data_IF_556394627484
#
_entry.id   IF_556394627484
#
_cell.length_a   1.000
_cell.length_b   1.000
_cell.length_c   1.000
_cell.angle_alpha   90.00
_cell.angle_beta   90.00
_cell.angle_gamma   90.00
#
_symmetry.space_group_name_H-M   'P 1'
#
loop_
_entity.id
_entity.type
_entity.pdbx_description
1 polymer ?
#
# COMPACT_ATOMS: atom_id res chain seq x y z
N UNK A 1 -4.26 61.97 -0.94
CA UNK A 1 -3.35 61.11 -1.15
C UNK A 1 -3.12 60.08 -0.14
N UNK A 2 -4.52 58.55 -0.47
CA UNK A 2 -4.02 57.21 0.66
C UNK A 2 -4.91 56.54 -0.31
N UNK A 3 -5.21 56.26 -1.52
CA UNK A 3 -5.74 55.41 -2.11
C UNK A 3 -5.10 54.41 -3.10
N UNK A 4 -3.99 54.37 -2.88
CA UNK A 4 -2.96 52.90 -3.31
C UNK A 4 -2.69 52.10 -2.58
N UNK A 5 -2.66 51.92 -1.25
CA UNK A 5 -2.45 51.55 -0.26
C UNK A 5 -3.19 49.91 0.32
N UNK A 6 -4.77 50.25 -0.15
CA UNK A 6 -5.66 49.02 0.08
C UNK A 6 -5.67 48.06 -1.08
N UNK A 7 -4.95 48.17 -2.49
CA UNK A 7 -5.09 47.26 -3.52
C UNK A 7 -3.99 46.09 -3.00
N UNK A 8 -2.93 46.64 -2.63
CA UNK A 8 -1.58 45.96 -2.81
C UNK A 8 -1.54 44.24 -1.77
N UNK A 9 -2.36 44.85 -0.84
CA UNK A 9 -2.61 43.29 0.62
C UNK A 9 -3.42 42.43 0.13
N UNK A 10 -4.13 42.55 -0.52
CA UNK A 10 -5.36 41.57 -0.89
C UNK A 10 -5.22 40.24 -2.40
N UNK A 11 -4.00 41.12 -3.12
CA UNK A 11 -3.50 40.38 -4.02
C UNK A 11 -2.65 39.21 -3.58
N UNK A 12 -1.99 39.12 -2.85
CA UNK A 12 -1.14 39.05 -1.75
C UNK A 12 -1.52 37.86 -1.25
N UNK A 13 -2.58 37.76 -0.34
CA UNK A 13 -3.03 36.96 0.26
C UNK A 13 -3.75 35.65 -1.14
N UNK A 14 -4.50 36.17 -1.96
CA UNK A 14 -5.16 35.09 -3.26
C UNK A 14 -4.10 34.46 -3.68
N UNK A 15 -2.50 34.88 -3.81
CA UNK A 15 -1.67 34.74 -4.55
C UNK A 15 -1.20 33.05 -3.76
N UNK A 16 -1.19 33.94 -2.27
CA UNK A 16 -0.82 32.42 -1.44
C UNK A 16 -1.77 31.31 -1.38
N UNK A 17 -2.94 31.60 -1.14
CA UNK A 17 -4.21 30.90 -1.73
C UNK A 17 -3.94 29.85 -2.74
N UNK A 18 -4.12 30.22 -3.96
CA UNK A 18 -3.98 29.56 -4.80
C UNK A 18 -2.83 29.15 -4.78
N UNK A 19 -1.83 29.40 -4.80
CA UNK A 19 -0.55 28.62 -4.61
C UNK A 19 -0.65 27.18 -3.90
N UNK A 20 -1.11 27.36 -1.99
CA UNK A 20 -1.23 26.30 -1.02
C UNK A 20 -2.65 25.22 -2.01
N UNK A 21 -3.47 25.78 -2.73
CA UNK A 21 -4.59 25.12 -3.27
C UNK A 21 -4.13 24.30 -4.79
N UNK A 22 -3.24 24.80 -5.00
CA UNK A 22 -2.22 23.65 -5.82
C UNK A 22 -1.56 22.32 -5.41
N UNK A 23 -1.40 23.17 -4.39
CA UNK A 23 -0.32 22.11 -4.00
C UNK A 23 -0.73 21.00 -2.78
N UNK A 24 -2.43 20.96 -2.28
CA UNK A 24 -3.15 20.41 -2.23
C UNK A 24 -3.99 19.42 -3.02
N UNK A 25 -4.09 19.76 -4.43
CA UNK A 25 -4.38 19.15 -5.71
C UNK A 25 -3.69 18.78 -5.89
N UNK A 26 -2.21 18.46 -5.80
CA UNK A 26 -0.63 17.60 -5.92
C UNK A 26 -0.72 16.53 -4.88
N UNK A 27 -0.74 17.22 -3.90
CA UNK A 27 -0.86 16.14 -2.20
C UNK A 27 -2.15 15.20 -2.70
N UNK A 28 -3.18 15.69 -3.28
CA UNK A 28 -4.11 14.76 -3.34
C UNK A 28 -4.12 13.66 -4.35
N UNK A 29 -3.96 14.14 -5.82
CA UNK A 29 -3.71 13.21 -6.62
C UNK A 29 -2.49 12.45 -6.35
N UNK A 30 -1.30 12.48 -5.92
CA UNK A 30 -0.41 11.66 -5.16
C UNK A 30 -1.23 10.49 -4.48
N UNK A 31 -2.02 11.00 -3.36
CA UNK A 31 -2.41 9.85 -2.38
C UNK A 31 -3.52 9.30 -3.20
N UNK A 32 -4.27 9.57 -4.23
CA UNK A 32 -5.19 8.73 -5.11
C UNK A 32 -4.62 7.59 -5.77
N UNK A 33 -3.19 8.10 -6.32
CA UNK A 33 -2.12 6.92 -6.63
C UNK A 33 -1.51 5.54 -5.65
N UNK A 34 -1.54 5.89 -4.42
CA UNK A 34 -1.31 4.95 -3.64
C UNK A 34 -2.39 4.14 -2.98
N UNK A 35 -3.84 4.89 -3.25
CA UNK A 35 -4.64 3.99 -2.85
C UNK A 35 -5.67 3.54 -3.77
N UNK A 36 -4.86 2.84 -4.95
CA UNK A 36 -5.64 2.08 -5.81
C UNK A 36 -5.78 0.79 -5.46
N UNK A 37 -6.76 -0.09 -5.88
CA UNK A 37 -7.02 -1.28 -5.26
C UNK A 37 -6.64 -2.41 -6.08
N UNK A 38 -6.12 -1.72 -7.25
CA UNK A 38 -5.41 -2.87 -8.01
C UNK A 38 -4.00 -2.49 -8.64
N UNK A 39 -2.85 -3.04 -8.37
CA UNK A 39 -2.01 -2.54 -8.44
C UNK A 39 -1.01 -3.70 -9.27
N UNK A 40 -0.23 -3.20 -10.30
CA UNK A 40 0.98 -3.26 -11.74
C UNK A 40 1.81 -4.01 -10.75
N UNK A 41 2.82 -5.15 -11.66
CA UNK A 41 4.10 -5.71 -10.76
C UNK A 41 4.79 -4.55 -10.07
N UNK A 42 4.92 -3.38 -11.02
CA UNK A 42 6.06 -2.24 -10.45
C UNK A 42 5.37 -1.41 -9.21
N UNK A 43 4.05 -1.77 -8.96
CA UNK A 43 3.39 -0.85 -7.85
C UNK A 43 3.44 -1.95 -7.10
N UNK A 44 3.17 -3.12 -7.35
CA UNK A 44 3.65 -4.17 -6.43
C UNK A 44 4.96 -3.76 -6.09
N UNK A 45 5.98 -3.97 -6.12
CA UNK A 45 7.43 -3.70 -6.11
C UNK A 45 7.90 -2.98 -5.39
N UNK A 46 6.67 -1.57 -5.50
CA UNK A 46 7.32 -0.33 -4.56
C UNK A 46 6.44 -0.56 -3.22
N UNK A 47 5.46 -1.29 -3.20
CA UNK A 47 4.17 -1.72 -1.99
C UNK A 47 5.42 -2.11 -0.87
N UNK A 48 5.81 -3.20 -1.90
CA UNK A 48 6.22 -4.35 -0.62
C UNK A 48 7.91 -3.71 -0.51
N UNK A 49 8.67 -2.99 -1.25
CA UNK A 49 10.22 -2.53 -1.14
C UNK A 49 10.90 -3.41 -1.55
N UNK A 50 10.45 -4.19 -2.71
CA UNK A 50 10.93 -5.58 -3.34
C UNK A 50 11.50 -5.03 -4.90
N UNK A 51 12.50 -5.48 -5.62
CA UNK A 51 12.72 -5.65 -7.04
C UNK A 51 11.66 -6.11 -7.75
N UNK A 52 11.93 -5.15 -8.97
CA UNK A 52 10.63 -5.91 -9.52
C UNK A 52 10.87 -7.81 -9.96
N UNK A 53 11.68 -7.72 -10.37
CA UNK A 53 12.76 -9.04 -10.81
C UNK A 53 11.95 -10.05 -9.79
N UNK A 54 12.47 -9.71 -8.46
CA UNK A 54 11.77 -10.55 -7.36
C UNK A 54 10.06 -10.76 -7.29
N UNK A 55 9.49 -9.90 -7.44
CA UNK A 55 8.07 -9.73 -7.72
C UNK A 55 7.91 -10.89 -8.57
N UNK A 56 8.85 -11.00 -9.99
CA UNK A 56 8.24 -11.92 -11.18
C UNK A 56 8.86 -12.93 -10.07
N UNK A 57 9.65 -13.35 -10.01
CA UNK A 57 10.11 -15.02 -9.32
C UNK A 57 8.44 -15.27 -7.89
N UNK A 58 7.99 -14.60 -7.41
CA UNK A 58 7.25 -15.13 -6.35
C UNK A 58 5.93 -15.31 -7.08
N UNK A 59 5.75 -14.27 -8.81
CA UNK A 59 4.45 -15.02 -8.96
C UNK A 59 4.82 -16.30 -10.27
N UNK A 60 5.90 -16.61 -10.43
CA UNK A 60 6.25 -17.89 -10.96
C UNK A 60 6.37 -18.93 -10.00
N UNK A 61 6.68 -18.54 -8.66
CA UNK A 61 6.35 -19.74 -7.74
C UNK A 61 4.81 -19.96 -7.14
N UNK A 62 4.58 -18.92 -7.64
CA UNK A 62 2.86 -19.12 -6.72
C UNK A 62 2.96 -18.85 -5.48
N UNK A 63 3.61 -18.39 -5.12
CA UNK A 63 3.92 -17.95 -3.76
C UNK A 63 3.46 -16.29 -3.06
N UNK A 64 3.13 -15.33 -4.06
CA UNK A 64 2.54 -14.34 -3.89
C UNK A 64 0.95 -14.68 -4.95
N UNK A 65 0.02 -13.58 -4.06
CA UNK A 65 -1.39 -13.97 -4.55
C UNK A 65 -1.56 -13.21 -5.89
N UNK A 66 -1.73 -13.64 -7.20
CA UNK A 66 -1.82 -12.38 -8.42
C UNK A 66 -3.17 -12.95 -9.02
N UNK A 67 -3.43 -11.98 -10.16
CA UNK A 67 -4.22 -11.90 -11.23
C UNK A 67 -3.69 -12.12 -12.44
N UNK A 68 -4.42 -12.99 -13.19
CA UNK A 68 -3.76 -13.09 -15.22
C UNK A 68 -4.95 -12.98 -16.10
N UNK A 69 -5.65 -12.54 -15.91
CA UNK A 69 -7.33 -12.60 -16.36
C UNK A 69 -6.62 -12.78 -18.50
N UNK A 70 -5.71 -11.90 -18.92
CA UNK A 70 -5.36 -12.08 -20.29
C UNK A 70 -4.14 -12.76 -20.17
N UNK A 71 -3.65 -13.35 -19.51
CA UNK A 71 -2.11 -13.65 -19.70
C UNK A 71 -0.87 -13.04 -19.60
N UNK A 72 -1.56 -12.09 -20.31
CA UNK A 72 0.20 -11.02 -20.87
C UNK A 72 0.48 -10.02 -19.47
N UNK A 73 -0.34 -9.33 -18.58
CA UNK A 73 0.09 -8.80 -17.58
C UNK A 73 -0.48 -9.45 -16.20
N UNK A 74 0.52 -9.27 -14.96
CA UNK A 74 -0.08 -9.23 -13.65
C UNK A 74 -0.36 -8.28 -13.04
N UNK A 75 -1.76 -9.00 -12.20
CA UNK A 75 -2.39 -7.73 -11.37
C UNK A 75 -2.50 -8.23 -10.26
N UNK A 76 -2.61 -7.28 -9.40
CA UNK A 76 -2.67 -7.24 -8.07
C UNK A 76 -3.37 -6.62 -7.22
N UNK A 77 -4.52 -7.37 -5.97
CA UNK A 77 -5.16 -6.47 -5.39
C UNK A 77 -4.37 -6.24 -4.04
N UNK A 78 -4.50 -4.94 -4.00
CA UNK A 78 -3.62 -4.00 -2.83
C UNK A 78 -4.29 -4.80 -1.13
N UNK A 79 -5.16 -5.27 -0.80
CA UNK A 79 -5.27 -5.59 0.38
C UNK A 79 -4.60 -7.04 0.75
N UNK A 80 -5.15 -7.59 -0.27
CA UNK A 80 -4.36 -8.93 -0.61
C UNK A 80 -3.12 -9.46 -0.76
N UNK A 81 -2.45 -8.20 -0.95
CA UNK A 81 -0.89 -7.89 -1.22
C UNK A 81 -0.38 -7.79 0.68
N UNK A 82 -1.17 -6.65 1.04
CA UNK A 82 -0.96 -6.52 2.92
C UNK A 82 -1.17 -7.63 3.52
N UNK A 83 -2.45 -8.20 3.43
CA UNK A 83 -2.79 -9.32 4.14
C UNK A 83 -1.75 -10.59 3.88
N UNK A 84 -1.09 -10.73 2.92
CA UNK A 84 -0.22 -11.73 2.93
C UNK A 84 1.54 -11.34 3.02
N UNK A 85 1.64 -9.75 3.48
CA UNK A 85 2.72 -9.55 3.83
C UNK A 85 2.24 -9.94 5.27
N UNK A 86 1.91 -9.64 6.18
CA UNK A 86 1.47 -9.55 7.03
C UNK A 86 1.09 -11.06 7.66
N UNK A 87 0.87 -11.91 6.90
CA UNK A 87 0.50 -13.93 7.20
C UNK A 87 1.87 -14.03 7.51
N UNK A 88 3.16 -13.86 7.67
CA UNK A 88 3.99 -14.94 7.98
C UNK A 88 4.44 -14.22 9.06
N UNK A 89 3.85 -13.55 10.46
CA UNK A 89 4.37 -13.19 11.60
C UNK A 89 4.91 -14.04 12.16
N UNK A 90 6.20 -14.10 12.66
CA UNK A 90 7.35 -14.74 13.41
C UNK A 90 7.01 -14.29 14.50
N UNK A 91 6.40 -15.01 15.49
CA UNK A 91 6.08 -14.86 16.83
C UNK A 91 7.23 -15.21 17.48
N UNK A 92 8.10 -13.95 18.35
CA UNK A 92 8.74 -13.79 19.40
C UNK A 92 8.91 -15.41 20.48
N UNK A 93 9.75 -16.10 20.40
CA UNK A 93 10.06 -17.60 21.14
C UNK A 93 9.04 -18.05 22.15
N UNK A 94 8.32 -17.11 22.65
CA UNK A 94 6.90 -17.19 23.94
C UNK A 94 5.84 -17.66 23.08
N UNK A 95 5.20 -17.18 21.79
CA UNK A 95 3.82 -17.48 21.33
C UNK A 95 3.88 -19.10 20.56
N UNK A 96 4.84 -19.43 20.25
CA UNK A 96 4.66 -20.64 19.44
C UNK A 96 4.40 -21.87 20.97
N UNK A 97 4.33 -21.69 21.74
CA UNK A 97 4.60 -22.93 22.71
C UNK A 97 2.76 -22.86 22.58
N UNK A 98 1.80 -21.80 22.53
CA UNK A 98 0.23 -22.00 22.18
C UNK A 98 -0.22 -22.73 21.08
N UNK A 99 0.20 -22.23 19.78
CA UNK A 99 0.33 -22.86 18.55
C UNK A 99 0.44 -24.49 18.65
N UNK A 100 1.56 -24.71 19.39
CA UNK A 100 1.88 -26.24 19.43
C UNK A 100 1.20 -27.32 20.57
N UNK A 101 0.48 -26.30 21.18
CA UNK A 101 -0.19 -27.08 22.53
C UNK A 101 -1.96 -27.10 22.00
N UNK A 102 -2.21 -26.06 20.96
CA UNK A 102 -3.67 -26.54 20.21
C UNK A 102 -3.82 -27.25 19.34
N UNK A 103 -2.47 -28.00 18.32
CA UNK A 103 -2.73 -28.94 17.70
C UNK A 103 -2.00 -30.06 18.46
N UNK A 104 -1.78 -29.93 19.36
CA UNK A 104 -1.65 -31.20 20.12
C UNK A 104 -3.17 -31.94 20.97
N UNK A 105 -3.68 -30.96 21.27
CA UNK A 105 -4.93 -31.09 21.80
C UNK A 105 -5.93 -31.86 21.14
N UNK A 106 -5.65 -31.66 19.53
CA UNK A 106 -6.85 -32.11 18.50
C UNK A 106 -6.42 -33.23 18.66
N UNK A 107 -5.21 -33.73 18.24
CA UNK A 107 -4.70 -35.04 17.98
C UNK A 107 -4.90 -35.68 19.03
N UNK A 108 -5.65 -35.65 20.34
CA UNK A 108 -5.93 -36.58 21.27
C UNK A 108 -7.31 -36.91 21.59
N UNK A 109 -8.17 -36.23 20.69
CA UNK A 109 -9.21 -35.95 21.01
C UNK A 109 -10.29 -36.93 19.51
N UNK A 110 -9.17 -37.37 18.67
CA UNK A 110 -9.64 -38.07 17.69
C UNK A 110 -9.27 -39.85 18.57
N UNK A 111 -10.63 -40.57 19.69
CA UNK A 111 -10.80 -41.66 19.80
C UNK A 111 -12.40 -41.36 19.74
#
# INVERSE_FOLDING_TARGET
MKEQIMSHKSVASSWEIMRELKKLEQLLAQQQQSQKPVLSVDECAQLLGLSVSYVYRLTSEKRIPHYKPHGKKVYFRREEIIEWALSNKVTPDGEIADCIRTHARRARRGV
#
